data_IF_231536837582
#
_entry.id   IF_231536837582
#
_cell.length_a   1.000
_cell.length_b   1.000
_cell.length_c   1.000
_cell.angle_alpha   90.00
_cell.angle_beta   90.00
_cell.angle_gamma   90.00
#
_symmetry.space_group_name_H-M   'P 1'
#
loop_
_entity.id
_entity.type
_entity.pdbx_description
1 polymer ?
#
# COMPACT_ATOMS: atom_id res chain seq x y z
N UNK A 1 -51.05 -39.74 -3.03
CA UNK A 1 -50.42 -38.19 -2.82
C UNK A 1 -49.05 -38.22 -3.09
N UNK A 2 -48.78 -37.30 -4.08
CA UNK A 2 -47.13 -37.34 -4.73
C UNK A 2 -46.13 -36.71 -3.55
N UNK A 3 -45.43 -37.45 -2.99
CA UNK A 3 -44.94 -36.48 -1.87
C UNK A 3 -43.36 -35.23 -2.40
N UNK A 4 -43.23 -35.37 -4.20
CA UNK A 4 -42.35 -35.06 -4.64
C UNK A 4 -42.46 -33.20 -4.51
N UNK A 5 -43.64 -33.02 -4.74
CA UNK A 5 -43.83 -31.41 -5.06
C UNK A 5 -43.27 -30.26 -3.70
N UNK A 6 -43.08 -30.49 -2.50
CA UNK A 6 -42.59 -29.50 -2.02
C UNK A 6 -40.71 -29.64 -2.23
N UNK A 7 -40.21 -31.04 -2.16
CA UNK A 7 -38.36 -30.79 -2.60
C UNK A 7 -37.88 -29.41 -3.69
N UNK A 8 -38.78 -29.98 -5.18
CA UNK A 8 -38.56 -28.85 -6.39
C UNK A 8 -39.16 -27.46 -5.99
N UNK A 9 -39.89 -26.80 -5.21
CA UNK A 9 -40.68 -25.53 -4.89
C UNK A 9 -38.71 -25.49 -3.98
N UNK A 10 -38.53 -25.74 -3.25
CA UNK A 10 -37.50 -25.37 -2.03
C UNK A 10 -36.21 -25.12 -3.02
N UNK A 11 -35.85 -26.19 -4.22
CA UNK A 11 -34.55 -25.94 -4.97
C UNK A 11 -34.95 -24.57 -6.18
N UNK A 12 -36.47 -24.83 -6.69
CA UNK A 12 -36.50 -23.57 -7.69
C UNK A 12 -36.14 -22.38 -6.61
N UNK A 13 -36.63 -21.93 -5.57
CA UNK A 13 -36.59 -21.02 -4.91
C UNK A 13 -35.16 -20.34 -4.29
N UNK A 14 -34.38 -21.46 -3.90
CA UNK A 14 -32.69 -21.65 -3.88
C UNK A 14 -32.14 -21.03 -5.24
N UNK A 15 -32.50 -21.29 -6.16
CA UNK A 15 -32.26 -21.51 -7.24
C UNK A 15 -32.27 -19.62 -7.75
N UNK A 16 -33.51 -19.21 -7.53
CA UNK A 16 -33.44 -17.92 -7.83
C UNK A 16 -32.93 -17.20 -6.78
N UNK A 17 -32.93 -17.52 -5.09
CA UNK A 17 -32.44 -16.43 -4.35
C UNK A 17 -30.73 -16.49 -4.79
N UNK A 18 -30.24 -17.73 -5.16
CA UNK A 18 -28.65 -17.50 -6.01
C UNK A 18 -28.24 -16.80 -6.65
N UNK A 19 -29.44 -16.82 -8.00
CA UNK A 19 -29.23 -16.04 -9.40
C UNK A 19 -29.52 -14.45 -8.88
N UNK A 20 -30.40 -13.93 -8.27
CA UNK A 20 -30.25 -12.47 -7.40
C UNK A 20 -29.52 -12.16 -6.49
N UNK A 21 -28.50 -12.80 -6.04
CA UNK A 21 -27.64 -12.90 -5.47
C UNK A 21 -26.16 -12.57 -5.89
N UNK A 22 -25.79 -13.39 -7.33
CA UNK A 22 -24.79 -12.98 -8.11
C UNK A 22 -24.91 -11.68 -9.11
N UNK A 23 -26.53 -11.69 -9.53
CA UNK A 23 -26.76 -10.62 -10.18
C UNK A 23 -26.77 -9.50 -9.53
N UNK A 24 -26.91 -9.12 -8.20
CA UNK A 24 -26.37 -8.08 -7.34
C UNK A 24 -25.06 -7.89 -6.94
N UNK A 25 -24.88 -9.05 -6.70
CA UNK A 25 -23.05 -8.40 -6.56
C UNK A 25 -22.22 -8.39 -8.00
N UNK A 26 -22.87 -8.85 -8.85
CA UNK A 26 -22.09 -8.76 -10.60
C UNK A 26 -22.78 -6.88 -10.93
N UNK A 27 -23.87 -6.77 -10.60
CA UNK A 27 -24.33 -5.21 -10.86
C UNK A 27 -23.31 -4.08 -9.87
N UNK A 28 -22.90 -4.39 -8.02
CA UNK A 28 -21.89 -3.78 -7.58
C UNK A 28 -20.52 -3.70 -8.72
N UNK A 29 -19.85 -4.08 -9.39
CA UNK A 29 -19.48 -3.90 -10.32
C UNK A 29 -19.55 -2.75 -11.48
N UNK A 30 -20.79 -2.79 -11.90
CA UNK A 30 -21.20 -1.77 -12.72
C UNK A 30 -21.42 -0.08 -12.24
N UNK A 31 -20.58 0.50 -13.12
CA UNK A 31 -20.37 2.12 -13.11
C UNK A 31 -22.07 2.63 -12.75
N UNK A 32 -22.83 2.14 -13.67
CA UNK A 32 -24.56 2.96 -13.23
C UNK A 32 -24.96 2.13 -12.16
N UNK A 33 -24.66 1.23 -11.50
CA UNK A 33 -25.15 0.97 -10.18
C UNK A 33 -24.32 1.83 -8.72
N UNK A 34 -23.20 2.65 -9.18
CA UNK A 34 -23.73 3.53 -7.68
C UNK A 34 -24.15 4.52 -7.47
N UNK A 35 -25.34 5.23 -8.11
CA UNK A 35 -25.69 6.22 -6.81
C UNK A 35 -27.00 5.27 -6.48
N UNK A 36 -27.16 3.98 -6.90
CA UNK A 36 -28.11 3.16 -6.16
C UNK A 36 -27.89 2.90 -4.78
N UNK A 37 -26.61 2.07 -4.79
CA UNK A 37 -25.42 2.15 -3.81
C UNK A 37 -25.40 2.65 -2.84
N UNK A 38 -25.00 3.91 -3.35
CA UNK A 38 -24.62 4.90 -2.40
C UNK A 38 -26.08 5.20 -1.34
N UNK A 39 -27.43 5.37 -2.43
CA UNK A 39 -28.54 5.57 -1.47
C UNK A 39 -28.40 4.17 -0.54
N UNK A 40 -28.25 3.13 -0.88
CA UNK A 40 -28.66 1.75 -0.18
C UNK A 40 -27.53 2.14 1.34
N UNK A 41 -26.34 2.97 1.23
CA UNK A 41 -25.38 3.28 2.55
C UNK A 41 -24.21 2.41 2.43
N UNK A 42 -24.44 1.64 0.80
CA UNK A 42 -23.12 0.60 0.57
C UNK A 42 -21.88 1.46 0.31
N UNK A 43 -20.87 1.73 1.06
CA UNK A 43 -19.32 2.68 0.45
C UNK A 43 -18.96 2.00 -1.03
N UNK A 44 -19.46 2.36 -2.05
CA UNK A 44 -18.51 2.50 -3.05
C UNK A 44 -17.36 3.51 -3.75
N UNK A 45 -16.37 3.11 -2.96
CA UNK A 45 -14.75 4.39 -2.87
C UNK A 45 -14.16 4.33 -3.81
N UNK A 46 -14.64 4.90 -4.87
CA UNK A 46 -13.29 4.66 -6.00
C UNK A 46 -13.45 6.18 -6.34
N UNK A 47 -14.25 7.09 -6.78
CA UNK A 47 -13.87 7.66 -7.78
C UNK A 47 -13.71 9.36 -7.15
N UNK A 48 -14.36 9.77 -5.94
CA UNK A 48 -14.76 10.56 -5.79
C UNK A 48 -14.10 10.90 -4.07
N UNK A 49 -13.30 10.51 -3.70
CA UNK A 49 -12.62 10.84 -2.58
C UNK A 49 -12.12 11.82 -2.39
N UNK A 50 -12.65 12.64 -1.51
CA UNK A 50 -12.06 13.95 -1.43
C UNK A 50 -11.39 14.22 0.09
N UNK A 51 -9.95 15.23 -0.02
CA UNK A 51 -9.56 15.39 0.45
C UNK A 51 -9.50 15.18 2.23
N UNK A 52 -10.73 15.53 2.78
CA UNK A 52 -11.20 15.65 3.80
C UNK A 52 -11.44 14.18 4.27
N UNK A 53 -11.99 13.37 3.11
CA UNK A 53 -12.45 12.19 3.26
C UNK A 53 -11.12 10.92 3.88
N UNK A 54 -9.94 11.63 2.55
CA UNK A 54 -8.61 10.87 3.05
C UNK A 54 -8.19 11.57 4.35
N UNK A 55 -8.27 11.85 4.64
CA UNK A 55 -7.59 12.91 6.17
C UNK A 55 -8.04 12.03 7.27
N UNK A 56 -9.47 12.11 7.34
CA UNK A 56 -10.35 11.76 8.16
C UNK A 56 -10.08 9.74 8.23
N UNK A 57 -9.78 9.28 7.08
CA UNK A 57 -9.14 8.13 6.82
C UNK A 57 -8.09 7.63 7.53
N UNK A 58 -7.13 8.52 7.14
CA UNK A 58 -5.71 8.68 7.53
C UNK A 58 -5.11 8.88 9.05
N UNK A 59 -5.95 9.51 9.83
CA UNK A 59 -6.41 9.98 11.41
C UNK A 59 -6.98 8.68 12.25
N UNK A 60 -7.70 8.39 11.51
CA UNK A 60 -8.17 6.94 11.69
C UNK A 60 -7.61 6.04 11.86
N UNK A 61 -6.74 5.76 10.87
CA UNK A 61 -5.77 4.52 11.10
C UNK A 61 -4.42 5.09 11.69
N UNK A 62 -4.22 6.48 11.63
CA UNK A 62 -3.10 6.46 12.84
C UNK A 62 -3.10 6.62 14.01
N UNK A 63 -4.04 6.55 14.57
CA UNK A 63 -4.20 6.91 16.21
C UNK A 63 -4.16 5.08 16.49
N UNK A 64 -4.71 4.42 15.93
CA UNK A 64 -4.01 3.08 15.95
C UNK A 64 -2.57 2.73 15.68
N UNK A 65 -1.58 3.30 15.32
CA UNK A 65 -0.83 2.81 14.89
C UNK A 65 0.46 3.86 15.00
N UNK A 66 0.26 5.14 16.07
CA UNK A 66 1.45 5.72 16.40
C UNK A 66 1.54 4.78 18.03
N UNK A 67 2.98 5.36 18.18
CA UNK A 67 3.39 5.07 19.80
C UNK A 67 3.98 6.81 20.18
N UNK A 68 4.39 6.98 21.33
CA UNK A 68 3.83 7.81 22.30
C UNK A 68 5.16 9.09 22.13
N UNK A 69 6.30 7.65 21.66
CA UNK A 69 8.24 8.64 21.43
C UNK A 69 8.46 9.04 20.24
N UNK A 70 8.97 10.16 20.14
CA UNK A 70 9.23 10.77 18.68
C UNK A 70 10.55 9.67 17.82
N UNK A 71 10.31 9.66 17.00
CA UNK A 71 11.91 9.18 16.00
C UNK A 71 12.94 9.75 16.06
N UNK A 72 14.11 8.94 16.85
CA UNK A 72 15.26 9.45 16.84
C UNK A 72 15.97 9.77 15.21
N UNK A 73 15.58 9.32 14.06
CA UNK A 73 15.90 10.15 13.28
C UNK A 73 14.35 9.54 12.31
N UNK A 74 14.23 9.79 10.85
CA UNK A 74 13.27 10.06 10.03
C UNK A 74 13.83 9.34 8.33
N UNK A 75 14.53 8.46 8.27
CA UNK A 75 15.04 7.91 7.15
C UNK A 75 14.47 7.75 6.34
N UNK A 76 14.66 8.50 5.00
CA UNK A 76 13.86 8.39 3.33
C UNK A 76 15.19 7.91 2.45
N UNK A 77 14.01 7.10 1.49
CA UNK A 77 15.28 6.99 0.32
C UNK A 77 15.23 7.94 -0.61
N UNK A 78 16.18 8.34 -1.58
CA UNK A 78 16.10 9.46 -2.18
C UNK A 78 16.70 11.30 -1.54
N UNK A 79 16.86 11.27 -0.24
CA UNK A 79 16.99 12.40 0.54
C UNK A 79 15.86 12.89 0.47
N UNK A 80 14.48 12.90 0.43
CA UNK A 80 13.39 13.34 0.67
C UNK A 80 13.06 13.71 2.42
N UNK A 81 12.54 14.72 2.89
CA UNK A 81 11.82 14.73 4.24
C UNK A 81 10.46 15.07 4.56
N UNK A 82 10.02 14.17 5.12
CA UNK A 82 8.69 13.88 4.93
C UNK A 82 8.26 15.53 6.26
N UNK A 83 7.08 16.03 5.42
CA UNK A 83 6.16 16.91 6.53
C UNK A 83 7.71 19.01 5.81
N UNK A 84 8.53 18.22 4.97
CA UNK A 84 9.16 18.94 4.50
C UNK A 84 9.50 19.56 3.05
N UNK A 85 9.83 18.04 2.47
CA UNK A 85 9.50 18.38 1.08
C UNK A 85 8.22 18.73 0.25
N UNK A 86 8.57 19.44 -0.93
CA UNK A 86 7.32 19.96 -1.62
C UNK A 86 6.55 19.51 -2.52
N UNK A 87 5.60 19.32 -3.32
CA UNK A 87 5.18 18.49 -4.62
C UNK A 87 6.12 19.29 -5.44
N UNK A 88 6.46 20.71 -5.35
CA UNK A 88 7.07 20.73 -6.99
C UNK A 88 8.60 20.48 -6.69
N UNK A 89 9.08 20.65 -5.00
CA UNK A 89 10.83 20.30 -5.28
C UNK A 89 11.28 18.52 -5.33
N UNK A 90 10.00 17.74 -5.42
CA UNK A 90 9.64 16.11 -5.58
C UNK A 90 9.65 16.02 -7.13
N UNK A 91 8.92 17.02 -7.88
CA UNK A 91 8.76 16.67 -9.44
C UNK A 91 10.06 17.42 -9.78
N UNK A 92 10.72 18.04 -9.22
CA UNK A 92 12.15 19.37 -9.93
C UNK A 92 13.30 17.35 -9.55
N UNK A 93 13.54 17.59 -8.83
CA UNK A 93 13.87 15.88 -8.51
C UNK A 93 14.24 14.97 -9.33
N UNK A 94 12.81 14.51 -9.55
CA UNK A 94 12.96 13.44 -10.47
C UNK A 94 12.93 14.00 -12.10
N UNK A 95 12.59 15.32 -12.51
CA UNK A 95 12.77 15.81 -13.92
C UNK A 95 14.83 16.06 -13.88
N UNK A 96 15.26 16.24 -12.68
CA UNK A 96 16.63 16.66 -12.56
C UNK A 96 17.38 14.97 -12.75
N UNK A 97 16.74 13.69 -11.94
CA UNK A 97 17.13 12.66 -12.48
C UNK A 97 16.74 11.74 -13.25
N UNK A 98 15.57 12.54 -14.26
CA UNK A 98 15.62 11.81 -15.56
C UNK A 98 14.72 10.64 -15.54
N UNK A 99 13.96 10.86 -14.07
CA UNK A 99 13.13 9.88 -14.02
C UNK A 99 11.46 10.16 -14.26
N UNK A 100 10.75 9.56 -15.00
CA UNK A 100 9.35 9.63 -15.55
C UNK A 100 8.63 9.37 -14.67
N UNK A 101 7.84 10.50 -14.00
CA UNK A 101 6.16 10.15 -13.30
C UNK A 101 5.30 10.93 -13.62
N UNK A 102 3.83 10.49 -12.88
CA UNK A 102 2.60 11.09 -13.31
C UNK A 102 2.12 11.74 -11.98
N UNK A 103 1.64 12.62 -12.33
CA UNK A 103 0.80 13.33 -11.23
C UNK A 103 -0.43 12.65 -11.51
N UNK A 104 -0.85 12.40 -9.89
CA UNK A 104 -2.14 11.87 -9.73
C UNK A 104 -2.93 12.58 -8.47
N UNK A 105 -4.12 12.79 -8.47
CA UNK A 105 -5.01 13.38 -7.82
C UNK A 105 -6.14 12.39 -7.40
N UNK A 106 -5.84 11.88 -6.08
CA UNK A 106 -7.04 10.89 -5.29
C UNK A 106 -7.25 11.08 -4.22
N UNK A 107 -7.97 12.79 -3.78
CA UNK A 107 -8.44 13.17 -2.10
C UNK A 107 -7.02 14.05 -2.16
N UNK A 108 -5.79 13.20 -1.95
CA UNK A 108 -4.65 13.99 -1.91
C UNK A 108 -3.89 13.83 -3.48
N UNK A 109 -2.60 14.55 -3.37
CA UNK A 109 -2.02 14.81 -4.80
C UNK A 109 -0.58 13.76 -4.33
N UNK A 110 -0.15 13.04 -5.60
CA UNK A 110 0.49 11.80 -5.51
C UNK A 110 1.51 11.94 -7.07
N UNK A 111 2.63 11.37 -6.87
CA UNK A 111 3.61 11.79 -7.76
C UNK A 111 4.15 10.35 -7.84
N UNK A 112 3.59 9.60 -8.83
CA UNK A 112 3.97 8.12 -9.35
C UNK A 112 5.15 7.88 -10.37
N UNK A 113 6.45 7.47 -10.25
CA UNK A 113 7.33 6.75 -10.70
C UNK A 113 7.14 5.47 -11.36
N UNK A 114 7.64 5.17 -12.15
CA UNK A 114 7.60 3.77 -12.54
C UNK A 114 8.95 3.50 -13.34
N UNK A 115 9.79 2.58 -13.11
CA UNK A 115 11.21 1.84 -13.52
C UNK A 115 12.49 2.59 -13.00
N UNK A 116 12.29 2.93 -11.25
CA UNK A 116 13.20 3.98 -10.88
C UNK A 116 14.13 3.19 -10.83
N UNK A 117 15.73 3.87 -11.13
CA UNK A 117 17.31 2.76 -10.63
C UNK A 117 17.07 3.43 -9.63
N UNK A 118 17.17 1.97 -8.58
CA UNK A 118 17.58 1.81 -7.09
C UNK A 118 18.78 2.90 -6.58
N UNK A 119 19.53 3.20 -7.40
CA UNK A 119 20.66 4.04 -6.96
C UNK A 119 20.41 5.40 -6.70
N UNK A 120 19.16 6.17 -7.83
CA UNK A 120 18.84 7.35 -7.57
C UNK A 120 18.29 7.90 -6.75
N UNK A 121 18.05 6.41 -6.08
CA UNK A 121 16.95 6.79 -4.75
C UNK A 121 18.39 6.34 -2.92
N UNK A 122 19.44 6.24 -3.79
CA UNK A 122 20.36 5.66 -2.56
C UNK A 122 20.02 4.28 -2.12
N UNK A 123 19.43 3.39 -3.15
CA UNK A 123 19.33 2.48 -2.50
C UNK A 123 20.15 0.96 -3.25
N UNK A 124 20.09 -0.13 -3.04
CA UNK A 124 21.09 -1.19 -3.39
C UNK A 124 19.90 -2.11 -4.16
N UNK A 125 20.59 -3.35 -5.13
CA UNK A 125 19.77 -4.11 -5.99
C UNK A 125 18.44 -3.67 -6.91
N UNK A 126 18.16 -4.54 -7.36
CA UNK A 126 17.02 -4.06 -8.88
C UNK A 126 16.65 -3.01 -8.86
N UNK A 127 16.25 -2.41 -9.84
CA UNK A 127 15.13 -1.18 -9.81
C UNK A 127 13.81 -1.17 -9.37
N UNK A 128 13.54 0.24 -8.69
CA UNK A 128 12.23 0.12 -8.14
C UNK A 128 10.85 0.17 -9.00
N UNK A 129 10.30 -0.80 -9.48
CA UNK A 129 8.99 -0.77 -10.06
C UNK A 129 8.53 0.33 -10.07
N UNK A 130 7.82 0.75 -8.27
CA UNK A 130 6.89 1.94 -8.43
C UNK A 130 7.80 2.73 -7.25
N UNK A 131 7.80 4.47 -7.48
CA UNK A 131 7.72 4.99 -6.58
C UNK A 131 6.29 5.32 -6.40
N UNK A 132 5.44 6.00 -5.04
CA UNK A 132 5.20 6.74 -4.88
C UNK A 132 5.28 8.03 -3.66
N UNK A 133 4.72 9.32 -4.17
CA UNK A 133 5.36 9.78 -3.28
C UNK A 133 4.29 11.03 -2.77
N UNK A 134 3.44 10.80 -1.61
CA UNK A 134 2.21 11.36 -1.38
C UNK A 134 2.12 12.65 -0.52
N UNK A 135 1.76 13.55 -1.13
CA UNK A 135 1.48 14.83 -0.78
C UNK A 135 -0.12 15.63 0.20
N UNK A 136 0.37 15.49 1.66
CA UNK A 136 -0.76 16.19 2.57
C UNK A 136 -1.95 17.57 1.58
N UNK A 137 -2.83 17.63 2.28
CA UNK A 137 -3.38 18.91 2.14
C UNK A 137 -2.60 20.30 1.77
N UNK A 138 -1.62 20.46 2.59
CA UNK A 138 -0.66 21.20 2.59
C UNK A 138 0.61 21.80 1.38
N UNK A 139 0.46 20.61 0.75
CA UNK A 139 1.26 20.39 0.09
C UNK A 139 2.65 19.78 -0.14
N UNK A 140 2.84 19.51 1.17
CA UNK A 140 4.21 18.75 2.12
C UNK A 140 4.12 17.14 1.65
N UNK A 141 5.13 16.45 1.61
CA UNK A 141 5.48 15.07 1.71
C UNK A 141 5.13 13.99 3.07
N UNK A 142 3.49 13.66 2.77
CA UNK A 142 3.57 12.87 3.94
C UNK A 142 4.27 11.53 3.80
N UNK A 143 4.50 10.32 2.71
CA UNK A 143 4.25 9.11 2.16
C UNK A 143 5.59 9.08 1.55
N UNK A 144 6.45 7.98 1.34
CA UNK A 144 6.99 7.62 0.51
C UNK A 144 6.67 6.01 0.40
N UNK A 145 6.34 5.38 -0.64
CA UNK A 145 6.26 3.69 -0.94
C UNK A 145 7.28 3.72 -1.81
N UNK A 146 7.97 2.89 -1.52
CA UNK A 146 8.98 2.29 -2.55
C UNK A 146 8.65 0.46 -2.69
N UNK A 147 8.21 0.51 -4.29
CA UNK A 147 7.54 -0.82 -4.46
C UNK A 147 8.76 -1.56 -5.50
N UNK A 148 9.24 -3.08 -5.45
CA UNK A 148 10.31 -3.77 -5.55
C UNK A 148 9.43 -5.05 -6.16
N UNK A 149 8.81 -5.49 -7.26
CA UNK A 149 8.23 -6.73 -7.89
C UNK A 149 9.49 -7.43 -8.67
N UNK A 150 8.62 -9.39 -8.88
CA UNK A 150 9.44 -9.55 -9.96
C UNK A 150 10.54 -10.26 -9.72
N UNK A 151 10.90 -10.30 -8.31
CA UNK A 151 12.54 -10.38 -8.23
C UNK A 151 12.70 -11.86 -7.97
N UNK A 152 13.81 -12.07 -8.19
CA UNK A 152 14.68 -13.22 -7.59
C UNK A 152 14.28 -13.73 -6.18
N UNK A 153 14.64 -15.00 -5.45
CA UNK A 153 14.74 -14.87 -4.21
C UNK A 153 15.86 -14.24 -3.62
N UNK A 154 16.88 -14.15 -4.35
CA UNK A 154 18.46 -13.68 -3.71
C UNK A 154 18.11 -12.08 -3.50
N UNK A 155 17.80 -11.40 -4.88
CA UNK A 155 17.30 -9.86 -4.96
C UNK A 155 16.40 -9.58 -3.83
N UNK A 156 15.60 -10.54 -3.86
CA UNK A 156 14.29 -10.32 -2.32
C UNK A 156 14.88 -9.75 -0.76
N UNK A 157 15.37 -11.22 -0.64
CA UNK A 157 16.39 -11.23 0.31
C UNK A 157 17.50 -10.12 0.49
N UNK A 158 17.87 -9.80 -0.19
CA UNK A 158 19.53 -8.84 -0.26
C UNK A 158 18.52 -7.31 -0.27
N UNK A 159 17.34 -7.00 -0.80
CA UNK A 159 16.38 -5.76 -0.80
C UNK A 159 15.78 -5.52 0.75
N UNK A 160 15.03 -6.69 1.41
CA UNK A 160 14.60 -6.80 2.56
C UNK A 160 16.25 -6.35 3.44
N UNK A 161 17.28 -7.29 3.51
CA UNK A 161 18.05 -6.97 4.66
C UNK A 161 18.68 -5.54 4.39
N UNK A 162 18.77 -4.77 3.34
CA UNK A 162 19.05 -3.51 2.93
C UNK A 162 18.47 -2.56 3.60
N UNK A 163 17.02 -2.69 3.43
CA UNK A 163 16.15 -1.74 4.01
C UNK A 163 15.63 -1.95 5.66
N UNK A 164 16.09 -3.30 5.76
CA UNK A 164 15.96 -3.40 7.01
C UNK A 164 16.86 -2.98 8.11
N UNK A 165 18.39 -3.43 7.61
CA UNK A 165 19.46 -2.85 8.25
C UNK A 165 19.61 -1.30 8.00
N UNK A 166 19.34 -0.33 7.04
CA UNK A 166 19.32 0.73 7.26
C UNK A 166 18.72 1.55 7.91
N UNK A 167 17.10 1.07 8.10
CA UNK A 167 16.07 1.26 9.36
C UNK A 167 16.49 0.62 11.19
N UNK A 168 17.22 -0.55 10.94
CA UNK A 168 17.65 -0.60 12.37
C UNK A 168 19.27 0.13 12.73
N UNK A 169 19.77 0.66 12.24
CA UNK A 169 20.94 1.41 12.21
C UNK A 169 20.77 2.59 12.61
N UNK A 170 19.19 3.31 11.86
CA UNK A 170 18.93 4.82 12.57
C UNK A 170 17.77 4.64 12.66
N UNK A 171 17.43 3.49 13.75
CA UNK A 171 15.89 3.76 14.38
C UNK A 171 15.95 2.64 15.98
N UNK A 172 17.29 1.98 15.58
CA UNK A 172 17.90 0.60 16.64
C UNK A 172 16.34 -0.20 16.80
N UNK A 173 15.78 -1.21 17.53
CA UNK A 173 14.88 -2.20 17.70
C UNK A 173 13.53 -1.77 17.20
N UNK A 174 13.21 -2.16 16.14
CA UNK A 174 11.59 -3.03 15.94
C UNK A 174 10.62 -3.06 16.69
N UNK A 175 9.53 -1.59 16.55
CA UNK A 175 8.62 -1.94 17.29
C UNK A 175 7.73 -3.45 17.06
N UNK A 176 7.98 -4.21 15.66
CA UNK A 176 7.39 -5.73 15.35
C UNK A 176 8.44 -6.16 14.67
N UNK A 177 8.39 -7.16 14.64
CA UNK A 177 9.11 -8.51 14.07
C UNK A 177 8.28 -9.74 12.99
N UNK A 178 7.50 -9.88 11.74
CA UNK A 178 7.02 -11.07 11.76
C UNK A 178 7.25 -11.88 10.43
N UNK A 179 7.36 -13.63 10.70
CA UNK A 179 8.02 -13.79 9.54
C UNK A 179 8.92 -14.07 9.21
N UNK A 180 9.25 -14.79 8.05
CA UNK A 180 10.95 -14.66 8.03
C UNK A 180 11.00 -14.47 6.24
N UNK A 181 12.41 -13.63 5.89
CA UNK A 181 12.57 -13.41 4.58
C UNK A 181 13.64 -14.14 3.70
N UNK A 182 13.97 -15.00 4.44
CA UNK A 182 14.66 -16.30 3.65
C UNK A 182 14.45 -16.65 2.38
N UNK A 183 15.13 -16.37 1.89
CA UNK A 183 14.91 -17.27 -0.10
C UNK A 183 14.03 -18.16 0.40
N UNK A 184 13.99 -19.53 1.14
CA UNK A 184 13.77 -20.44 1.19
C UNK A 184 12.14 -20.53 1.36
N UNK A 185 12.19 -19.61 2.81
CA UNK A 185 10.47 -19.71 3.06
C UNK A 185 10.08 -19.25 1.89
N UNK A 186 10.31 -17.54 1.68
CA UNK A 186 9.41 -16.63 0.57
C UNK A 186 8.96 -17.21 -0.45
N UNK A 187 10.36 -18.55 -1.16
CA UNK A 187 9.76 -19.04 -2.29
C UNK A 187 8.91 -20.57 -1.93
N UNK A 188 8.69 -20.85 -0.91
CA UNK A 188 8.04 -22.29 -0.65
C UNK A 188 6.10 -22.35 -0.78
N UNK A 189 6.03 -21.18 -0.80
CA UNK A 189 4.52 -21.19 -1.69
C UNK A 189 3.67 -19.59 -1.92
N UNK A 190 3.08 -19.46 -2.36
CA UNK A 190 2.37 -17.40 -2.59
C UNK A 190 1.75 -17.40 -1.04
N UNK A 191 1.82 -15.88 -0.96
CA UNK A 191 1.27 -15.33 0.25
C UNK A 191 2.40 -15.81 1.36
N UNK A 192 3.51 -16.28 1.43
CA UNK A 192 4.35 -16.32 2.58
C UNK A 192 4.73 -14.60 2.69
N UNK A 193 4.86 -14.10 3.92
CA UNK A 193 4.95 -12.88 3.82
C UNK A 193 6.04 -12.88 5.23
N UNK A 194 7.14 -11.84 5.30
CA UNK A 194 7.79 -11.25 6.35
C UNK A 194 7.74 -9.71 7.04
N UNK A 195 7.52 -9.12 7.48
CA UNK A 195 7.46 -7.61 7.54
C UNK A 195 8.05 -7.32 9.01
N UNK A 196 8.88 -6.26 9.04
CA UNK A 196 9.34 -5.49 9.97
C UNK A 196 8.62 -4.09 10.09
N UNK A 197 8.42 -3.62 11.43
CA UNK A 197 7.89 -2.57 11.76
C UNK A 197 8.00 -1.37 12.40
N UNK A 198 8.30 0.06 12.01
CA UNK A 198 8.58 1.13 13.64
C UNK A 198 7.60 1.70 13.80
N UNK A 199 7.22 2.32 14.76
CA UNK A 199 5.92 3.32 15.12
C UNK A 199 6.92 4.74 16.17
N UNK A 200 6.19 5.25 15.65
CA UNK A 200 6.70 6.47 16.36
C UNK A 200 5.83 7.69 16.80
N UNK A 201 5.71 8.79 17.36
CA UNK A 201 4.65 9.64 17.66
C UNK A 201 4.66 10.62 16.22
N UNK A 202 5.84 10.74 15.26
CA UNK A 202 5.93 11.47 14.01
C UNK A 202 6.07 10.26 12.65
N UNK A 203 6.78 9.74 13.18
CA UNK A 203 6.78 8.47 12.04
C UNK A 203 6.38 6.98 11.85
N UNK A 204 6.05 6.46 10.72
CA UNK A 204 5.94 5.20 10.56
C UNK A 204 7.11 4.59 9.38
N UNK A 205 7.66 3.60 9.63
CA UNK A 205 8.31 2.86 8.50
C UNK A 205 8.30 1.09 8.73
N UNK A 206 7.85 0.66 7.36
CA UNK A 206 7.18 -0.44 6.93
C UNK A 206 7.70 -0.94 6.20
N UNK A 207 8.88 -2.21 6.41
CA UNK A 207 9.46 -3.07 5.31
C UNK A 207 8.61 -4.91 5.04
N UNK A 208 8.23 -4.89 3.85
CA UNK A 208 7.20 -6.11 3.85
C UNK A 208 8.33 -6.73 2.98
N UNK A 209 8.32 -7.80 3.03
CA UNK A 209 8.42 -8.92 2.27
C UNK A 209 7.97 -9.79 1.55
N UNK A 210 7.31 -10.54 0.43
CA UNK A 210 6.20 -11.30 0.27
C UNK A 210 6.50 -11.73 -1.15
N UNK A 211 6.06 -13.15 -1.06
CA UNK A 211 5.14 -13.78 -2.17
C UNK A 211 4.07 -13.48 -3.09
N UNK A 212 3.57 -12.64 -4.01
CA UNK A 212 2.61 -12.87 -4.46
C UNK A 212 2.03 -13.33 -5.58
N UNK A 213 0.21 -14.02 -5.62
CA UNK A 213 -0.47 -14.44 -6.78
C UNK A 213 0.25 -13.25 -7.66
N UNK A 214 0.51 -13.98 -8.93
CA UNK A 214 0.87 -13.11 -10.55
C UNK A 214 1.64 -12.45 -10.30
N UNK A 215 2.54 -11.32 -9.25
CA UNK A 215 3.74 -10.37 -9.25
C UNK A 215 5.01 -10.86 -8.76
N UNK A 216 4.62 -12.23 -7.96
CA UNK A 216 6.04 -13.04 -7.79
C UNK A 216 6.39 -12.50 -6.23
N UNK A 217 7.98 -12.64 -6.10
CA UNK A 217 8.69 -12.19 -4.63
C UNK A 217 8.79 -10.36 -4.93
N UNK A 218 8.48 -9.93 -3.79
CA UNK A 218 8.33 -8.42 -3.70
C UNK A 218 8.63 -8.16 -2.57
N UNK A 219 9.68 -6.96 -2.33
CA UNK A 219 9.46 -6.09 -1.08
C UNK A 219 8.99 -4.80 -1.40
N UNK A 220 8.30 -3.92 -0.48
CA UNK A 220 7.71 -2.87 -0.15
C UNK A 220 8.13 -2.61 1.20
N UNK A 221 8.51 -0.97 0.63
CA UNK A 221 8.83 -0.05 1.79
C UNK A 221 8.27 0.97 1.92
N UNK A 222 7.36 1.44 3.01
CA UNK A 222 6.72 2.53 3.42
C UNK A 222 7.38 3.04 4.71
N UNK A 223 7.63 4.53 4.18
CA UNK A 223 7.54 5.30 5.31
C UNK A 223 6.29 6.66 5.16
N UNK A 224 5.71 6.83 6.40
CA UNK A 224 4.90 7.91 6.62
C UNK A 224 5.44 8.52 7.88
N UNK A 225 4.58 10.02 7.12
CA UNK A 225 4.16 11.28 8.55
C UNK A 225 3.24 10.92 9.59
N UNK A 226 3.71 10.54 10.65
CA UNK A 226 2.01 10.04 11.72
C UNK A 226 1.53 11.22 12.45
N UNK A 227 1.94 12.29 11.60
CA UNK A 227 1.93 13.96 12.46
C UNK A 227 0.53 14.07 11.63
N UNK A 228 -0.88 14.85 12.20
CA UNK A 228 -2.18 14.41 11.90
C UNK A 228 -2.35 16.29 11.60
#
# INVERSE_FOLDING_TARGET
MNPRRPLQRYTLLSVAALTVAIGLVGAMHLKAARPVLAMLGVPCPVNDTTAEQVSALRASGLAHLRADQLAPARPLPGGFVLDGTTADEAARWAHEKGIACDAVTHGYQYLRCRGVDASKLGLAGPPVSELWLSFGPSGHLIGVDVYRRGMSANDTAAAWEGATHALRNALGTPTSTVGNASPAVLSASPLQTARLQYRFADYLAIVTASNLPYAGLAVREQYMSSRL
#
